data_IF_478671127722
#
_entry.id   IF_478671127722
#
_cell.length_a   1.000
_cell.length_b   1.000
_cell.length_c   1.000
_cell.angle_alpha   90.00
_cell.angle_beta   90.00
_cell.angle_gamma   90.00
#
_symmetry.space_group_name_H-M   'P 1'
#
loop_
_entity.id
_entity.type
_entity.pdbx_description
1 polymer ?
#
# COMPACT_ATOMS: atom_id res chain seq x y z
N UNK A 1 -33.30 44.08 -9.27
CA UNK A 1 -34.67 43.17 -8.51
C UNK A 1 -35.03 42.82 -10.08
N UNK A 2 -34.03 41.81 -10.66
CA UNK A 2 -34.28 41.32 -11.95
C UNK A 2 -34.79 39.52 -11.81
N UNK A 3 -36.24 38.97 -12.09
CA UNK A 3 -36.47 37.83 -12.13
C UNK A 3 -36.11 37.07 -13.39
N UNK A 4 -34.99 35.89 -13.37
CA UNK A 4 -34.69 35.42 -14.13
C UNK A 4 -35.78 34.33 -14.77
N UNK A 5 -36.60 35.34 -15.65
CA UNK A 5 -38.03 33.53 -16.26
C UNK A 5 -37.04 32.95 -17.08
N UNK A 6 -37.23 31.82 -16.39
CA UNK A 6 -37.07 30.44 -16.99
C UNK A 6 -37.71 30.06 -18.51
N UNK A 7 -36.86 29.97 -19.39
CA UNK A 7 -37.26 29.91 -20.80
C UNK A 7 -37.77 28.27 -21.18
N UNK A 8 -38.84 28.25 -21.22
CA UNK A 8 -39.18 27.00 -21.33
C UNK A 8 -39.02 26.72 -23.17
N UNK A 9 -38.60 25.63 -23.23
CA UNK A 9 -38.25 25.39 -24.98
C UNK A 9 -39.44 24.56 -25.66
N UNK A 10 -40.08 24.33 -26.60
CA UNK A 10 -40.70 23.51 -27.10
C UNK A 10 -41.14 22.16 -26.87
N UNK A 11 -40.00 21.66 -26.15
CA UNK A 11 -40.17 20.04 -25.81
C UNK A 11 -40.37 19.83 -24.69
N UNK A 12 -40.41 20.54 -23.47
CA UNK A 12 -41.05 20.75 -22.15
C UNK A 12 -39.79 20.53 -21.13
N UNK A 13 -38.45 19.98 -21.79
CA UNK A 13 -37.66 19.74 -20.95
C UNK A 13 -37.03 21.21 -20.17
N UNK A 14 -37.19 21.02 -19.10
CA UNK A 14 -36.66 22.60 -17.75
C UNK A 14 -35.14 21.79 -17.68
N UNK A 15 -33.99 22.58 -18.62
CA UNK A 15 -32.92 22.66 -18.18
C UNK A 15 -32.55 23.81 -16.92
N UNK A 16 -32.53 22.94 -15.93
CA UNK A 16 -31.86 23.78 -14.77
C UNK A 16 -30.64 24.95 -15.45
N UNK A 17 -30.66 25.91 -14.66
CA UNK A 17 -29.11 26.53 -14.51
C UNK A 17 -28.53 26.09 -14.65
N UNK A 18 -27.32 25.62 -15.27
CA UNK A 18 -26.33 25.25 -14.96
C UNK A 18 -25.37 26.38 -13.92
N UNK A 19 -25.20 25.77 -12.76
CA UNK A 19 -24.72 26.12 -11.54
C UNK A 19 -22.99 26.83 -12.11
N UNK A 20 -22.40 27.89 -11.53
CA UNK A 20 -21.22 28.52 -11.75
C UNK A 20 -20.15 27.26 -12.29
N UNK A 21 -19.83 27.81 -13.10
CA UNK A 21 -18.58 26.53 -13.71
C UNK A 21 -17.67 25.98 -12.44
N UNK A 22 -17.47 24.84 -12.16
CA UNK A 22 -16.31 24.41 -11.24
C UNK A 22 -15.47 24.98 -11.38
N UNK A 23 -14.38 25.53 -10.76
CA UNK A 23 -13.13 26.18 -11.32
C UNK A 23 -11.97 25.41 -11.81
N UNK A 24 -11.36 25.78 -12.83
CA UNK A 24 -10.86 24.72 -14.32
C UNK A 24 -9.75 24.15 -13.28
N UNK A 25 -9.30 24.27 -12.46
CA UNK A 25 -8.02 23.24 -11.40
C UNK A 25 -8.63 22.31 -10.85
N UNK A 26 -10.16 22.35 -10.61
CA UNK A 26 -10.69 21.34 -10.19
C UNK A 26 -11.17 20.52 -11.23
N UNK A 27 -11.40 20.67 -12.55
CA UNK A 27 -11.80 19.68 -13.78
C UNK A 27 -9.81 19.34 -14.54
N UNK A 28 -9.20 19.44 -13.67
CA UNK A 28 -7.70 19.19 -14.32
C UNK A 28 -7.72 17.63 -13.94
N UNK A 29 -7.43 16.50 -14.73
CA UNK A 29 -7.29 15.23 -14.62
C UNK A 29 -5.48 15.60 -14.43
N UNK A 30 -5.15 14.96 -13.24
CA UNK A 30 -3.57 14.64 -13.15
C UNK A 30 -3.15 13.46 -13.08
N UNK A 31 -2.44 13.55 -14.34
CA UNK A 31 -1.97 12.07 -14.78
C UNK A 31 -1.19 11.49 -13.79
N UNK A 32 -1.59 10.05 -13.63
CA UNK A 32 -0.73 8.91 -12.25
C UNK A 32 0.50 8.62 -12.04
N UNK A 33 0.96 8.57 -13.08
CA UNK A 33 2.39 7.92 -13.79
C UNK A 33 3.51 8.63 -12.74
N UNK A 34 3.48 10.09 -11.82
CA UNK A 34 4.25 10.45 -11.07
C UNK A 34 4.07 9.08 -10.09
N UNK A 35 2.54 8.94 -9.52
CA UNK A 35 2.28 8.11 -8.30
C UNK A 35 2.92 6.58 -9.01
N UNK A 36 3.49 6.27 -10.03
CA UNK A 36 3.45 4.98 -10.19
C UNK A 36 4.96 4.84 -10.15
N UNK A 37 5.48 6.16 -10.42
CA UNK A 37 6.98 6.02 -10.78
C UNK A 37 7.30 6.01 -8.83
N UNK A 38 6.79 6.29 -7.66
CA UNK A 38 6.67 6.58 -6.65
C UNK A 38 6.10 5.34 -6.03
N UNK A 39 5.40 4.28 -6.68
CA UNK A 39 5.24 3.51 -6.39
C UNK A 39 6.76 2.13 -6.50
N UNK A 40 6.69 2.39 -7.78
CA UNK A 40 8.09 1.87 -8.11
C UNK A 40 9.19 2.00 -7.51
N UNK A 41 9.81 2.85 -6.80
CA UNK A 41 10.50 3.45 -5.54
C UNK A 41 10.49 2.66 -5.01
N UNK A 42 9.06 2.87 -4.49
CA UNK A 42 8.53 2.45 -2.48
C UNK A 42 8.96 1.01 -2.86
N UNK A 43 8.70 -0.06 -3.90
CA UNK A 43 8.73 -1.04 -3.56
C UNK A 43 10.17 -1.45 -3.84
N UNK A 44 11.09 -1.31 -4.80
CA UNK A 44 12.48 -0.99 -4.05
C UNK A 44 13.21 -0.73 -2.92
N UNK A 45 12.61 0.06 -2.28
CA UNK A 45 12.67 0.42 -0.38
C UNK A 45 12.39 -1.20 -0.08
N UNK A 46 11.65 -1.96 -0.26
CA UNK A 46 11.01 -3.02 0.21
C UNK A 46 11.67 -4.12 -0.52
N UNK A 47 12.55 -4.10 -1.51
CA UNK A 47 13.22 -5.23 -2.29
C UNK A 47 14.52 -4.81 -1.62
N UNK A 48 15.10 -3.58 -0.69
CA UNK A 48 16.52 -3.40 -0.40
C UNK A 48 16.31 -4.16 1.14
N UNK A 49 15.12 -3.76 1.80
CA UNK A 49 14.82 -4.50 3.14
C UNK A 49 14.59 -5.96 3.02
N UNK A 50 14.17 -6.64 2.01
CA UNK A 50 14.54 -7.96 1.77
C UNK A 50 16.12 -8.82 2.44
N UNK A 51 16.88 -8.09 1.49
CA UNK A 51 18.19 -8.51 1.55
C UNK A 51 19.16 -9.02 2.50
N UNK A 52 19.04 -7.81 3.30
CA UNK A 52 19.58 -8.36 4.49
C UNK A 52 19.11 -9.52 5.39
N UNK A 53 18.22 -9.79 5.17
CA UNK A 53 17.08 -11.38 5.81
C UNK A 53 17.80 -12.17 5.48
N UNK A 54 18.76 -12.70 6.02
CA UNK A 54 19.62 -14.07 4.83
C UNK A 54 19.14 -15.40 5.72
N UNK A 55 18.40 -16.48 5.54
CA UNK A 55 17.96 -17.36 5.69
C UNK A 55 19.63 -18.35 6.22
N UNK A 56 20.67 -18.53 5.85
CA UNK A 56 21.49 -19.13 6.00
C UNK A 56 22.20 -18.24 7.36
N UNK A 57 22.11 -17.16 7.96
CA UNK A 57 22.39 -17.03 8.94
C UNK A 57 21.19 -17.02 10.27
N UNK A 58 20.00 -17.54 9.79
CA UNK A 58 18.65 -17.58 10.52
C UNK A 58 18.23 -16.34 10.73
N UNK A 59 18.76 -15.56 10.20
CA UNK A 59 17.48 -14.32 9.63
C UNK A 59 18.90 -13.54 11.00
N UNK A 60 19.78 -13.66 10.85
CA UNK A 60 20.84 -12.87 11.80
C UNK A 60 20.54 -13.33 13.31
N UNK A 61 19.70 -14.56 13.67
CA UNK A 61 19.90 -15.40 14.85
C UNK A 61 21.16 -15.22 15.36
N UNK A 62 22.26 -16.28 14.24
CA UNK A 62 23.65 -16.71 14.62
C UNK A 62 24.46 -15.62 14.56
N UNK A 63 24.75 -14.47 13.56
CA UNK A 63 26.04 -13.54 14.09
C UNK A 63 25.48 -12.55 14.83
N UNK A 64 23.91 -12.63 15.37
CA UNK A 64 23.59 -11.44 16.66
C UNK A 64 23.02 -9.85 15.53
N UNK A 65 22.92 -9.78 14.56
CA UNK A 65 22.70 -9.29 13.64
C UNK A 65 21.31 -9.15 12.88
N UNK A 66 20.93 -8.38 11.54
CA UNK A 66 19.80 -8.92 10.72
C UNK A 66 18.09 -8.56 11.41
N UNK A 67 17.46 -9.38 11.01
CA UNK A 67 16.05 -9.22 11.96
C UNK A 67 16.23 -9.61 12.98
N UNK A 68 16.93 -10.35 13.37
CA UNK A 68 17.90 -11.19 15.05
C UNK A 68 17.32 -9.92 16.08
N UNK A 69 18.46 -8.73 15.76
CA UNK A 69 18.84 -7.36 16.59
C UNK A 69 17.52 -6.92 16.49
N UNK A 70 16.98 -6.44 15.59
CA UNK A 70 15.85 -5.47 15.54
C UNK A 70 14.55 -6.20 16.65
N UNK A 71 14.15 -6.93 16.50
CA UNK A 71 13.09 -8.27 17.39
C UNK A 71 13.91 -8.48 18.95
N UNK A 72 15.36 -7.83 19.40
CA UNK A 72 15.72 -7.51 20.12
C UNK A 72 15.38 -6.81 20.83
N UNK A 73 16.00 -5.49 20.12
CA UNK A 73 15.34 -4.14 19.88
C UNK A 73 13.82 -3.72 20.68
N UNK A 74 13.38 -4.22 19.87
CA UNK A 74 11.79 -4.18 20.11
C UNK A 74 11.64 -4.61 21.57
N UNK A 75 11.32 -6.25 21.60
CA UNK A 75 11.69 -6.58 22.92
C UNK A 75 11.99 -5.75 24.44
N UNK A 76 13.39 -5.26 24.07
CA UNK A 76 13.84 -4.55 24.78
C UNK A 76 13.10 -2.73 25.37
N UNK A 77 12.87 -2.08 24.37
CA UNK A 77 12.13 -0.63 23.97
C UNK A 77 10.68 -0.99 23.83
N UNK A 78 10.03 -1.76 23.87
CA UNK A 78 8.33 -2.40 23.50
C UNK A 78 7.56 -0.62 23.71
N UNK A 79 7.21 -0.72 22.19
CA UNK A 79 5.61 0.50 22.17
C UNK A 79 4.44 0.06 23.01
N UNK A 80 4.21 -1.29 22.46
CA UNK A 80 3.01 -1.66 23.52
C UNK A 80 3.11 -2.88 23.85
N UNK A 81 2.53 -3.18 25.21
CA UNK A 81 3.46 -4.39 26.15
C UNK A 81 2.67 -5.68 25.78
N UNK A 82 1.64 -6.02 25.09
CA UNK A 82 1.15 -7.12 24.45
C UNK A 82 1.84 -7.28 23.10
N UNK A 83 2.38 -6.21 22.41
CA UNK A 83 2.98 -6.48 21.44
C UNK A 83 4.77 -7.80 21.58
N UNK A 84 5.11 -6.73 22.97
CA UNK A 84 6.67 -7.69 23.43
C UNK A 84 6.24 -8.79 23.90
N UNK A 85 5.12 -9.24 24.23
CA UNK A 85 4.57 -10.82 24.91
C UNK A 85 4.37 -11.61 23.58
N UNK A 86 3.37 -11.03 22.70
CA UNK A 86 3.78 -12.13 21.06
C UNK A 86 5.02 -12.07 20.88
N UNK A 87 6.07 -11.23 20.70
CA UNK A 87 7.38 -11.33 20.32
C UNK A 87 8.12 -12.63 20.76
N UNK A 88 8.23 -13.03 22.46
CA UNK A 88 8.43 -13.12 23.85
C UNK A 88 8.33 -14.69 23.79
N UNK A 89 6.96 -15.29 23.57
CA UNK A 89 6.26 -16.43 23.52
C UNK A 89 5.73 -16.60 22.47
N UNK A 90 5.41 -15.84 21.32
CA UNK A 90 5.59 -16.73 19.83
C UNK A 90 6.18 -16.64 18.73
N UNK A 91 6.49 -15.26 18.72
CA UNK A 91 7.69 -14.88 17.34
C UNK A 91 8.84 -15.32 18.14
N UNK A 92 9.78 -15.70 19.04
CA UNK A 92 10.82 -16.20 19.47
C UNK A 92 11.03 -17.64 19.62
N UNK A 93 10.16 -18.46 19.98
CA UNK A 93 9.65 -19.30 19.83
C UNK A 93 9.82 -19.81 18.28
N UNK A 94 8.91 -19.38 17.75
CA UNK A 94 8.78 -19.86 16.41
C UNK A 94 9.66 -19.06 15.08
N UNK A 95 10.81 -18.70 15.43
CA UNK A 95 12.06 -17.90 14.57
C UNK A 95 12.11 -18.06 13.64
N UNK A 96 12.59 -19.07 12.87
CA UNK A 96 12.61 -19.34 11.27
C UNK A 96 11.01 -18.97 10.45
N UNK A 97 10.39 -19.65 11.22
CA UNK A 97 9.23 -19.45 10.52
C UNK A 97 8.56 -17.92 10.33
N UNK A 98 8.40 -17.29 12.11
CA UNK A 98 8.32 -16.11 11.48
C UNK A 98 9.80 -15.07 10.32
N UNK A 99 10.82 -15.43 10.35
CA UNK A 99 11.63 -15.02 9.77
C UNK A 99 11.68 -15.47 8.03
N UNK A 100 10.94 -16.51 7.94
CA UNK A 100 10.32 -16.44 6.47
C UNK A 100 9.32 -15.75 5.86
N UNK A 101 8.40 -15.97 6.67
CA UNK A 101 7.12 -14.87 6.35
C UNK A 101 7.48 -13.68 6.20
N UNK A 102 8.15 -13.14 6.84
CA UNK A 102 9.11 -11.72 7.10
C UNK A 102 9.30 -11.48 5.20
N UNK A 103 10.64 -12.39 5.05
CA UNK A 103 10.97 -12.32 3.83
C UNK A 103 10.18 -12.32 2.37
N UNK A 104 9.45 -13.42 2.71
CA UNK A 104 8.04 -13.27 1.88
C UNK A 104 7.04 -12.73 1.70
N UNK A 105 6.85 -11.52 2.75
CA UNK A 105 6.08 -11.05 2.34
C UNK A 105 6.37 -9.69 2.33
N UNK A 106 7.70 -9.48 2.87
CA UNK A 106 8.53 -8.08 2.05
C UNK A 106 9.19 -8.08 0.51
N UNK A 107 9.46 -9.16 0.31
CA UNK A 107 10.08 -9.70 -1.50
C UNK A 107 8.45 -9.73 -2.03
N UNK A 108 6.83 -10.16 -1.19
CA UNK A 108 5.86 -9.87 -2.29
C UNK A 108 5.66 -8.66 -2.78
N UNK A 109 5.72 -7.50 -1.33
CA UNK A 109 5.43 -6.11 -1.49
C UNK A 109 6.21 -5.67 -2.76
N UNK A 110 7.27 -6.05 -2.34
CA UNK A 110 8.69 -5.71 -3.63
C UNK A 110 7.88 -5.90 -5.15
N UNK A 111 7.70 -7.14 -5.09
CA UNK A 111 7.24 -7.54 -6.55
C UNK A 111 6.04 -6.86 -7.36
N UNK A 112 5.16 -7.03 -6.57
CA UNK A 112 3.60 -6.55 -6.76
C UNK A 112 3.91 -4.90 -6.98
N UNK A 113 4.40 -4.21 -5.85
CA UNK A 113 4.68 -2.69 -6.72
C UNK A 113 5.85 -2.52 -7.19
N UNK A 114 6.39 -3.15 -7.59
CA UNK A 114 7.53 -2.42 -8.96
C UNK A 114 6.87 -3.06 -9.84
N UNK A 115 6.81 -3.98 -10.23
CA UNK A 115 5.85 -4.71 -11.31
C UNK A 115 4.02 -4.36 -11.93
N UNK A 116 3.61 -3.43 -10.59
CA UNK A 116 2.57 -2.86 -10.61
C UNK A 116 1.66 -4.06 -10.95
N UNK A 117 1.56 -5.19 -10.50
CA UNK A 117 1.01 -6.58 -10.71
C UNK A 117 -0.11 -6.33 -9.48
N UNK A 118 -1.36 -6.14 -9.25
CA UNK A 118 -2.14 -6.83 -8.14
C UNK A 118 -1.81 -5.45 -7.04
N UNK A 119 -1.68 -4.31 -7.91
CA UNK A 119 -1.00 -3.12 -6.78
C UNK A 119 -1.42 -2.64 -5.50
N UNK A 120 -3.34 -3.09 -5.70
CA UNK A 120 -3.81 -2.65 -4.44
C UNK A 120 -3.58 -3.78 -3.30
N UNK A 121 -3.56 -4.99 -3.68
CA UNK A 121 -3.10 -5.76 -2.95
C UNK A 121 -1.98 -5.56 -2.14
N UNK A 122 -0.73 -5.54 -3.22
CA UNK A 122 0.72 -5.19 -2.89
C UNK A 122 0.85 -3.71 -1.43
N UNK A 123 0.01 -3.25 -1.81
CA UNK A 123 -0.16 -2.27 -1.03
C UNK A 123 -0.77 -2.01 0.12
N UNK A 124 -1.72 -2.81 0.19
CA UNK A 124 -2.34 -3.60 1.60
C UNK A 124 -1.32 -4.48 2.42
N UNK A 125 -1.00 -5.46 1.76
CA UNK A 125 -0.03 -6.12 2.86
C UNK A 125 1.06 -5.06 3.15
N UNK A 126 1.51 -4.17 2.28
CA UNK A 126 2.65 -3.01 2.50
C UNK A 126 1.97 -2.01 3.66
N UNK A 127 0.68 -1.71 3.94
CA UNK A 127 -0.18 -1.27 5.15
C UNK A 127 0.14 -1.87 6.39
N UNK A 128 0.12 -3.03 6.52
CA UNK A 128 -0.19 -3.88 7.45
C UNK A 128 1.55 -4.45 8.30
N UNK A 129 2.11 -4.42 6.97
CA UNK A 129 3.73 -4.76 7.48
C UNK A 129 4.19 -3.34 8.07
N UNK A 130 4.00 -2.46 7.25
CA UNK A 130 4.56 -0.84 7.83
C UNK A 130 3.49 -0.61 9.04
N UNK A 131 2.67 -1.01 9.49
CA UNK A 131 1.96 -0.87 10.67
C UNK A 131 2.72 -1.63 11.43
N UNK A 132 3.21 -2.87 11.27
CA UNK A 132 3.38 -4.29 12.09
C UNK A 132 5.27 -3.29 12.42
N UNK A 133 5.94 -2.85 11.44
CA UNK A 133 6.71 -2.00 12.06
C UNK A 133 7.18 -0.95 12.79
N UNK A 134 6.06 -0.49 12.52
CA UNK A 134 5.78 0.88 13.49
C UNK A 134 5.63 0.69 14.84
N UNK A 135 5.00 -0.35 15.43
CA UNK A 135 4.24 -0.88 16.46
C UNK A 135 5.52 -1.25 17.19
N UNK A 136 6.17 -1.99 16.43
CA UNK A 136 7.58 -2.85 17.15
C UNK A 136 8.49 -1.34 17.13
N UNK A 137 9.30 -0.89 16.27
CA UNK A 137 10.32 -0.02 16.60
C UNK A 137 10.12 1.49 16.65
N UNK A 138 9.06 2.01 17.48
CA UNK A 138 8.54 3.52 17.42
C UNK A 138 9.49 3.95 18.70
N UNK A 139 9.85 2.91 19.79
CA UNK A 139 10.24 3.54 21.23
C UNK A 139 11.51 2.85 21.53
N UNK A 140 12.28 2.24 20.15
CA UNK A 140 13.72 1.99 20.05
C UNK A 140 14.27 3.64 20.13
N UNK A 141 15.68 3.84 20.67
CA UNK A 141 16.20 3.97 21.01
C UNK A 141 16.68 4.83 19.38
N UNK A 142 16.97 6.59 18.98
CA UNK A 142 17.41 7.04 17.84
C UNK A 142 16.59 6.28 16.87
N UNK A 143 15.82 6.01 16.31
CA UNK A 143 14.64 5.38 15.78
C UNK A 143 13.94 7.52 15.09
N UNK A 144 13.74 7.07 13.87
CA UNK A 144 13.31 7.93 13.61
C UNK A 144 11.55 8.10 13.19
N UNK A 145 10.77 8.17 13.86
CA UNK A 145 9.02 7.78 13.60
C UNK A 145 8.38 8.19 12.78
N UNK A 146 8.92 9.22 12.41
CA UNK A 146 7.86 9.95 11.23
C UNK A 146 8.64 9.50 9.63
N UNK A 147 10.27 8.14 10.00
CA UNK A 147 9.73 7.81 8.48
C UNK A 147 8.78 6.56 8.26
N UNK A 148 8.66 5.97 9.72
CA UNK A 148 7.57 5.10 9.19
C UNK A 148 6.24 5.44 9.12
N UNK A 149 5.83 6.62 9.32
CA UNK A 149 4.57 7.60 9.38
C UNK A 149 5.14 8.01 7.83
N UNK A 150 5.85 7.67 6.73
CA UNK A 150 5.79 8.08 5.60
C UNK A 150 5.64 6.70 5.00
N UNK A 151 6.03 5.40 5.39
CA UNK A 151 5.64 4.14 4.84
C UNK A 151 4.25 3.50 4.80
N UNK A 152 3.66 4.14 6.28
CA UNK A 152 2.35 3.74 6.22
C UNK A 152 1.12 4.87 4.97
N UNK A 153 2.06 6.00 4.54
CA UNK A 153 0.95 7.28 4.00
C UNK A 153 1.51 6.90 2.67
N UNK A 154 2.27 6.19 2.23
CA UNK A 154 2.30 5.72 0.44
C UNK A 154 1.70 4.66 0.47
N UNK A 155 2.03 3.65 1.46
CA UNK A 155 1.37 2.60 1.34
C UNK A 155 -0.30 2.51 1.33
N UNK A 156 -1.25 3.46 1.95
CA UNK A 156 -2.60 3.84 1.69
C UNK A 156 -2.36 4.88 1.06
N UNK A 157 -1.84 5.52 0.60
CA UNK A 157 -1.88 6.41 -0.49
C UNK A 157 -2.39 5.41 -2.24
N UNK A 158 -0.91 4.30 -2.34
CA UNK A 158 -1.41 3.56 -3.42
C UNK A 158 -2.29 2.54 -3.52
N UNK A 159 -3.00 1.91 -2.30
CA UNK A 159 -3.97 0.97 -1.85
C UNK A 159 -5.29 1.90 -2.53
N UNK A 160 -5.46 3.03 -2.06
CA UNK A 160 -6.30 4.32 -2.81
C UNK A 160 -6.33 3.95 -4.29
N UNK A 161 -5.44 5.01 -4.96
CA UNK A 161 -4.87 5.28 -5.78
C UNK A 161 -4.38 4.02 -7.00
N UNK A 162 -4.05 3.22 -6.45
CA UNK A 162 -3.90 2.12 -7.66
C UNK A 162 -3.20 2.62 -8.48
N UNK A 163 -1.79 2.92 -8.70
CA UNK A 163 -1.61 3.51 -9.90
C UNK A 163 -0.54 2.40 -10.78
N UNK A 164 -0.82 0.91 -10.53
CA UNK A 164 -0.82 0.10 -11.19
C UNK A 164 -1.06 0.15 -12.74
N UNK A 165 -2.87 0.41 -12.43
CA UNK A 165 -3.66 0.85 -13.69
C UNK A 165 -2.80 1.78 -14.50
N UNK A 166 -1.97 2.70 -14.16
CA UNK A 166 -1.86 4.06 -15.05
C UNK A 166 -0.08 3.31 -15.58
N UNK A 167 0.48 2.54 -15.15
CA UNK A 167 1.93 2.22 -15.68
C UNK A 167 2.15 0.77 -14.35
N UNK A 168 2.03 -0.24 -15.13
CA UNK A 168 2.13 -1.37 -14.94
C UNK A 168 1.85 -2.50 -15.26
N UNK A 169 1.86 -4.22 -15.24
CA UNK A 169 1.26 -5.19 -15.54
C UNK A 169 -0.53 -4.89 -15.42
N UNK A 170 -1.09 -4.27 -14.17
CA UNK A 170 -2.22 -4.03 -13.89
C UNK A 170 -2.96 -3.06 -14.87
N UNK A 171 -2.20 -2.25 -15.67
CA UNK A 171 -2.98 -1.63 -16.98
C UNK A 171 -2.91 -2.03 -17.65
N UNK A 172 -2.78 -3.38 -18.60
CA UNK A 172 -3.28 -4.60 -18.94
C UNK A 172 -4.42 -5.35 -18.98
N UNK A 173 -3.85 -6.17 -17.22
CA UNK A 173 -4.75 -6.89 -16.80
C UNK A 173 -5.97 -5.75 -16.39
N UNK A 174 -5.93 -5.09 -15.79
CA UNK A 174 -7.27 -4.37 -14.82
C UNK A 174 -8.32 -3.92 -16.15
N UNK A 175 -8.11 -3.64 -17.72
CA UNK A 175 -9.50 -3.60 -18.29
C UNK A 175 -9.84 -4.84 -18.92
N UNK A 176 -9.40 -5.92 -18.53
CA UNK A 176 -9.84 -7.73 -19.07
C UNK A 176 -10.40 -8.25 -17.63
N UNK A 177 -10.31 -7.87 -16.63
CA UNK A 177 -10.67 -8.23 -15.43
C UNK A 177 -12.02 -7.41 -15.48
N UNK A 178 -12.21 -5.84 -15.46
CA UNK A 178 -13.23 -5.50 -15.58
C UNK A 178 -14.08 -6.38 -16.24
N UNK A 179 -13.91 -6.36 -17.20
CA UNK A 179 -14.61 -6.85 -18.54
C UNK A 179 -15.02 -8.74 -17.83
N UNK A 180 -14.08 -9.36 -17.49
CA UNK A 180 -14.96 -10.38 -16.98
C UNK A 180 -15.81 -10.36 -15.75
N UNK A 181 -15.51 -9.15 -15.01
CA UNK A 181 -16.54 -8.84 -13.84
C UNK A 181 -17.79 -8.84 -14.04
N UNK A 182 -17.37 -7.54 -15.09
CA UNK A 182 -18.93 -7.17 -15.86
C UNK A 182 -20.06 -8.76 -16.56
N UNK A 183 -19.12 -9.50 -16.99
CA UNK A 183 -19.88 -10.29 -17.16
C UNK A 183 -20.67 -11.72 -16.14
N UNK A 184 -20.24 -11.09 -15.33
CA UNK A 184 -21.08 -11.30 -13.49
C UNK A 184 -19.67 -13.06 -12.84
N UNK A 185 -18.96 -12.43 -13.67
CA UNK A 185 -17.38 -13.65 -12.80
C UNK A 185 -17.15 -12.70 -11.66
N UNK A 186 -17.41 -13.26 -10.33
CA UNK A 186 -17.31 -12.94 -9.11
C UNK A 186 -15.46 -12.43 -9.34
N UNK A 187 -14.77 -13.61 -9.44
CA UNK A 187 -13.77 -13.33 -9.88
C UNK A 187 -12.46 -12.32 -10.09
N UNK A 188 -13.48 -12.35 -11.07
CA UNK A 188 -12.96 -11.01 -11.93
C UNK A 188 -13.05 -9.47 -11.39
N UNK A 189 -14.09 -9.52 -10.35
CA UNK A 189 -14.87 -8.27 -9.98
C UNK A 189 -13.90 -8.08 -8.56
N UNK A 190 -13.36 -9.22 -8.03
CA UNK A 190 -12.40 -9.33 -6.61
C UNK A 190 -11.16 -8.90 -7.59
N UNK A 191 -10.87 -9.53 -8.25
CA UNK A 191 -9.58 -9.43 -8.77
C UNK A 191 -9.42 -7.56 -9.60
N UNK A 192 -10.06 -7.78 -10.10
CA UNK A 192 -10.33 -5.83 -10.45
C UNK A 192 -9.90 -5.33 -9.53
N UNK A 193 -10.40 -5.17 -8.44
CA UNK A 193 -10.57 -4.30 -7.49
C UNK A 193 -9.35 -3.90 -6.39
N UNK A 194 -8.39 -5.12 -6.89
CA UNK A 194 -7.00 -5.49 -6.10
C UNK A 194 -6.07 -4.43 -7.22
N UNK A 195 -6.12 -4.66 -8.90
CA UNK A 195 -5.58 -4.16 -8.94
C UNK A 195 -5.40 -2.52 -9.14
#
# INVERSE_FOLDING_TARGET
MVADVARVTATGETTMPSGPDAPSWLSRTTPLWPLALARILYGALWWQQSKWKVPSDDFGRKSGGGLWYWVQQEIQYPTVSAYRDFLVNVLVPHWTFFGYLTLFTETFIAVTLMLGLLTRLGAFVALGMAANITIGILSVPHEWGWTYTMLIMFAALFLLTGPGRSVGLDAVLGPRLDEAGARGNVAGQLLSWLT
#
